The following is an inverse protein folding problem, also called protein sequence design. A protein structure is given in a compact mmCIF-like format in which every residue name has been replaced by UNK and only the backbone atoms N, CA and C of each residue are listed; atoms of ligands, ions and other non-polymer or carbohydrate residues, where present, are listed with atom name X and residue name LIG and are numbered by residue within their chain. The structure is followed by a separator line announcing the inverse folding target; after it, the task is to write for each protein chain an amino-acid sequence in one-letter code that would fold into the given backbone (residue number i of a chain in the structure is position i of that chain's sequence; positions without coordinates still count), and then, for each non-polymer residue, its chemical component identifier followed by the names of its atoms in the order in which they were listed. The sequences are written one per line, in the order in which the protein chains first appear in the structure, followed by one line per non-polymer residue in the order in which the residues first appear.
data_IF_196171285659
#
_entry.id   IF_196171285659
#
_cell.length_a   1.000
_cell.length_b   1.000
_cell.length_c   1.000
_cell.angle_alpha   90.00
_cell.angle_beta   90.00
_cell.angle_gamma   90.00
#
_symmetry.space_group_name_H-M   'P 1'
#
loop_
_entity.id
_entity.type
_entity.pdbx_description
1 polymer ?
#
# COMPACT_ATOMS: atom_id res chain seq x y z
N UNK A 1 7.61 11.34 -11.84
CA UNK A 1 5.95 11.21 -11.07
C UNK A 1 5.31 11.35 -12.54
N UNK A 2 4.49 10.83 -13.16
CA UNK A 2 3.75 11.07 -14.64
C UNK A 2 2.48 11.75 -14.26
N UNK A 3 2.44 12.67 -14.61
CA UNK A 3 1.06 13.68 -14.39
C UNK A 3 0.11 13.25 -14.89
N UNK A 4 -0.32 11.86 -15.08
CA UNK A 4 -1.39 11.34 -15.91
C UNK A 4 -2.84 10.09 -14.66
N UNK A 5 -2.73 10.83 -13.15
CA UNK A 5 -4.11 10.06 -12.73
C UNK A 5 -4.77 11.11 -12.58
N UNK A 6 -5.90 10.82 -13.81
CA UNK A 6 -7.21 11.68 -14.15
C UNK A 6 -7.71 11.35 -13.07
N UNK A 7 -9.18 11.20 -12.67
CA UNK A 7 -10.00 10.70 -11.64
C UNK A 7 -10.56 9.07 -12.20
N UNK A 8 -9.49 8.22 -11.66
CA UNK A 8 -10.14 7.28 -12.74
C UNK A 8 -10.75 6.25 -12.10
N UNK A 9 -11.22 6.60 -10.93
CA UNK A 9 -12.35 5.68 -10.01
C UNK A 9 -13.08 5.97 -10.01
N UNK A 10 -13.45 7.56 -9.85
CA UNK A 10 -14.21 8.68 -10.47
C UNK A 10 -15.04 8.12 -11.34
N UNK A 11 -14.50 8.50 -12.79
CA UNK A 11 -14.73 8.61 -14.07
C UNK A 11 -15.45 7.58 -14.54
N UNK A 12 -16.82 7.08 -14.85
CA UNK A 12 -17.11 5.67 -15.21
C UNK A 12 -16.74 5.03 -16.72
N UNK A 13 -16.30 4.41 -16.79
CA UNK A 13 -16.33 3.30 -17.72
C UNK A 13 -16.78 3.35 -19.15
N UNK A 14 -16.80 4.78 -20.15
CA UNK A 14 -17.82 3.70 -21.63
C UNK A 14 -17.81 2.93 -22.39
N UNK A 15 -18.71 1.96 -22.73
CA UNK A 15 -19.21 0.70 -23.08
C UNK A 15 -18.90 0.78 -24.52
N UNK A 16 -18.11 0.78 -25.21
CA UNK A 16 -17.54 1.46 -26.73
C UNK A 16 -17.45 -0.19 -27.78
N UNK A 17 -17.06 -0.59 -26.66
CA UNK A 17 -16.76 -2.33 -27.23
C UNK A 17 -18.24 -3.65 -27.64
N UNK A 18 -18.10 -4.06 -28.82
CA UNK A 18 -19.25 -5.05 -28.90
C UNK A 18 -18.44 -6.51 -28.77
N UNK A 19 -17.19 -7.10 -29.20
CA UNK A 19 -16.72 -8.26 -28.35
C UNK A 19 -15.14 -7.92 -27.81
N UNK A 20 -14.27 -9.34 -27.41
CA UNK A 20 -12.76 -9.09 -27.11
C UNK A 20 -12.32 -9.60 -28.58
N UNK A 21 -11.06 -8.59 -28.75
CA UNK A 21 -10.86 -9.04 -30.01
C UNK A 21 -9.42 -10.24 -29.93
N UNK A 22 -9.05 -10.70 -29.21
CA UNK A 22 -8.34 -11.30 -28.43
C UNK A 22 -9.03 -13.39 -28.61
N UNK A 23 -9.99 -13.25 -27.96
CA UNK A 23 -10.98 -14.45 -28.13
C UNK A 23 -12.70 -14.42 -27.96
N UNK A 24 -13.40 -15.11 -28.53
CA UNK A 24 -14.67 -14.98 -28.44
C UNK A 24 -15.49 -14.84 -26.84
N UNK A 25 -16.29 -13.81 -26.81
CA UNK A 25 -17.04 -13.03 -25.51
C UNK A 25 -17.57 -13.89 -24.29
N UNK A 26 -17.21 -14.60 -23.63
CA UNK A 26 -17.20 -15.96 -23.08
C UNK A 26 -16.18 -16.56 -22.04
N UNK A 27 -16.95 -17.00 -20.75
CA UNK A 27 -15.83 -16.88 -20.00
C UNK A 27 -14.63 -17.98 -20.18
N UNK A 28 -15.74 -19.16 -20.45
CA UNK A 28 -14.39 -20.55 -21.52
C UNK A 28 -13.72 -20.15 -22.49
N UNK A 29 -14.13 -19.46 -23.18
CA UNK A 29 -12.96 -19.06 -24.46
C UNK A 29 -11.74 -17.99 -23.59
N UNK A 30 -12.31 -17.24 -22.68
CA UNK A 30 -10.86 -16.72 -22.14
C UNK A 30 -10.71 -17.04 -21.17
N UNK A 31 -10.73 -18.32 -20.32
CA UNK A 31 -9.91 -19.20 -19.84
C UNK A 31 -9.01 -20.10 -20.64
N UNK A 32 -9.49 -20.56 -21.69
CA UNK A 32 -8.55 -20.78 -22.68
C UNK A 32 -7.60 -19.99 -23.44
N UNK A 33 -7.77 -18.88 -23.39
CA UNK A 33 -6.83 -17.90 -23.55
C UNK A 33 -5.80 -17.52 -22.44
N UNK A 34 -6.35 -17.84 -21.19
CA UNK A 34 -5.94 -17.48 -19.94
C UNK A 34 -4.42 -18.39 -19.85
N UNK A 35 -4.88 -19.88 -20.44
CA UNK A 35 -4.03 -21.01 -20.39
C UNK A 35 -3.00 -20.71 -21.38
N UNK A 36 -3.10 -20.23 -22.52
CA UNK A 36 -2.22 -19.84 -23.46
C UNK A 36 -0.71 -19.00 -22.96
N UNK A 37 -0.93 -17.92 -22.03
CA UNK A 37 -0.30 -16.86 -21.54
C UNK A 37 1.21 -17.85 -20.34
N UNK A 38 1.97 -17.71 -21.13
CA UNK A 38 3.24 -18.01 -20.46
C UNK A 38 3.41 -16.54 -19.41
N UNK A 39 3.95 -17.37 -18.20
CA UNK A 39 4.15 -16.87 -17.13
C UNK A 39 5.95 -16.49 -17.28
N UNK A 40 6.72 -17.24 -18.27
CA UNK A 40 8.40 -16.80 -17.91
C UNK A 40 8.36 -14.97 -19.13
N UNK A 41 7.67 -15.35 -19.80
CA UNK A 41 7.68 -13.33 -20.73
C UNK A 41 6.84 -12.60 -20.02
N UNK A 42 7.21 -11.91 -18.63
CA UNK A 42 6.61 -11.26 -18.05
C UNK A 42 5.80 -10.21 -18.63
N UNK A 43 7.21 -9.38 -19.74
CA UNK A 43 6.55 -8.10 -20.64
C UNK A 43 5.17 -8.53 -21.29
N UNK A 44 5.72 -9.57 -21.90
CA UNK A 44 4.51 -9.76 -22.84
C UNK A 44 3.30 -10.28 -22.39
N UNK A 45 3.22 -10.98 -21.25
CA UNK A 45 2.46 -11.52 -20.54
C UNK A 45 1.34 -9.89 -19.88
N UNK A 46 2.16 -9.58 -18.99
CA UNK A 46 1.73 -7.93 -18.65
C UNK A 46 1.21 -6.99 -19.57
N UNK A 47 1.61 -7.02 -20.46
CA UNK A 47 0.79 -6.19 -21.82
C UNK A 47 -0.11 -6.62 -22.47
N UNK A 48 -0.30 -8.28 -22.38
CA UNK A 48 -1.78 -8.76 -23.49
C UNK A 48 -2.72 -8.51 -22.09
N UNK A 49 -2.04 -8.82 -20.59
CA UNK A 49 -3.10 -8.79 -19.97
C UNK A 49 -3.91 -7.32 -19.56
N UNK A 50 -2.99 -6.24 -19.48
CA UNK A 50 -3.46 -4.83 -19.62
C UNK A 50 -4.15 -4.53 -20.79
N UNK A 51 -4.28 -5.04 -21.64
CA UNK A 51 -5.09 -4.91 -22.83
C UNK A 51 -6.27 -5.27 -22.27
N UNK A 52 -6.42 -6.88 -21.72
CA UNK A 52 -7.06 -7.55 -22.20
C UNK A 52 -8.10 -6.86 -20.91
N UNK A 53 -7.64 -6.10 -19.59
CA UNK A 53 -8.74 -5.48 -18.67
C UNK A 53 -9.09 -4.54 -19.40
N UNK A 54 -8.40 -3.69 -20.29
CA UNK A 54 -9.20 -2.57 -20.93
C UNK A 54 -10.16 -3.31 -22.38
N UNK A 55 -10.05 -4.00 -22.41
CA UNK A 55 -10.95 -4.48 -23.29
C UNK A 55 -12.39 -4.80 -22.79
N UNK A 56 -12.13 -5.77 -21.53
CA UNK A 56 -13.03 -6.07 -20.57
C UNK A 56 -14.19 -4.82 -19.71
N UNK A 57 -13.42 -4.20 -19.88
CA UNK A 57 -13.95 -2.59 -18.95
C UNK A 57 -15.01 -1.83 -20.13
N UNK A 58 -14.57 -2.20 -20.87
CA UNK A 58 -15.37 -1.09 -22.01
C UNK A 58 -16.59 -2.19 -23.24
N UNK A 59 -16.48 -3.51 -22.70
CA UNK A 59 -17.11 -4.78 -23.19
C UNK A 59 -18.27 -4.10 -22.87
N UNK A 60 -19.65 -4.27 -24.21
CA UNK A 60 -20.86 -4.00 -23.77
C UNK A 60 -21.38 -5.64 -23.38
N UNK A 61 -21.69 -5.77 -22.44
CA UNK A 61 -22.18 -6.92 -21.58
C UNK A 61 -23.11 -6.88 -20.38
N UNK A 62 -23.31 -7.35 -20.29
CA UNK A 62 -24.47 -7.30 -18.65
C UNK A 62 -23.22 -7.66 -17.10
N UNK A 63 -23.20 -6.76 -16.12
CA UNK A 63 -22.15 -7.27 -15.37
C UNK A 63 -22.03 -7.93 -14.94
N UNK A 64 -23.37 -9.11 -14.82
CA UNK A 64 -22.91 -10.45 -14.14
C UNK A 64 -21.89 -10.92 -15.44
N UNK A 65 -22.04 -10.91 -16.67
CA UNK A 65 -20.72 -11.87 -17.21
C UNK A 65 -19.72 -10.82 -17.53
N UNK A 66 -19.75 -9.57 -17.12
CA UNK A 66 -18.26 -9.00 -17.11
C UNK A 66 -17.34 -9.23 -15.86
N UNK A 67 -18.58 -10.02 -14.61
CA UNK A 67 -17.80 -10.42 -13.87
C UNK A 67 -17.09 -11.86 -14.06
N UNK A 68 -17.69 -12.25 -14.33
CA UNK A 68 -17.47 -13.68 -14.76
C UNK A 68 -15.96 -13.93 -15.66
N UNK A 69 -16.29 -12.97 -16.48
CA UNK A 69 -14.99 -12.73 -17.47
C UNK A 69 -13.52 -12.38 -16.51
N UNK A 70 -13.75 -11.11 -15.55
CA UNK A 70 -12.98 -10.80 -14.61
C UNK A 70 -12.21 -11.58 -13.36
N UNK A 71 -13.29 -12.05 -13.53
CA UNK A 71 -12.80 -13.19 -12.39
C UNK A 71 -12.08 -14.38 -13.12
N UNK A 72 -12.16 -14.58 -14.36
CA UNK A 72 -11.43 -15.76 -14.90
C UNK A 72 -9.87 -15.24 -15.17
N UNK A 73 -9.97 -13.59 -15.08
CA UNK A 73 -8.49 -13.17 -15.39
C UNK A 73 -7.69 -12.76 -14.16
N UNK A 74 -8.91 -13.18 -12.60
CA UNK A 74 -8.49 -12.58 -11.83
C UNK A 74 -6.56 -13.26 -11.23
N UNK A 75 -6.63 -14.92 -11.37
CA UNK A 75 -5.55 -15.29 -10.92
C UNK A 75 -4.65 -15.43 -11.57
N UNK A 76 -4.30 -14.61 -12.49
CA UNK A 76 -3.34 -14.51 -13.66
C UNK A 76 -2.99 -13.38 -13.87
N UNK A 77 -3.62 -12.35 -13.34
CA UNK A 77 -3.60 -10.79 -12.93
C UNK A 77 -2.67 -10.55 -11.74
N UNK A 78 -3.23 -11.55 -10.53
CA UNK A 78 -2.36 -11.39 -9.23
C UNK A 78 -1.01 -11.90 -9.29
N UNK A 79 -0.63 -13.50 -10.21
CA UNK A 79 0.55 -13.36 -10.50
C UNK A 79 1.16 -12.48 -11.01
N UNK A 80 1.17 -12.06 -12.27
CA UNK A 80 1.96 -11.11 -13.22
C UNK A 80 2.17 -9.74 -11.94
N UNK A 81 1.34 -9.27 -11.62
CA UNK A 81 1.56 -8.40 -10.43
C UNK A 81 2.68 -8.63 -9.38
N UNK A 82 2.35 -9.47 -8.86
CA UNK A 82 2.75 -9.88 -7.66
C UNK A 82 5.04 -10.46 -8.36
N UNK A 83 5.21 -10.98 -9.37
CA UNK A 83 6.10 -10.96 -10.36
C UNK A 83 6.54 -9.93 -10.37
N UNK A 84 6.00 -8.50 -11.38
CA UNK A 84 6.32 -7.36 -10.96
C UNK A 84 6.95 -5.84 -9.96
N UNK A 85 6.08 -6.58 -9.00
CA UNK A 85 6.12 -6.19 -7.16
C UNK A 85 7.77 -6.54 -7.31
N UNK A 86 8.01 -7.76 -7.35
CA UNK A 86 9.59 -8.20 -6.88
C UNK A 86 10.56 -7.64 -7.05
N UNK A 87 10.35 -6.87 -8.15
CA UNK A 87 11.71 -6.42 -8.83
C UNK A 87 12.29 -4.76 -8.38
N UNK A 88 10.53 -4.18 -8.13
CA UNK A 88 10.98 -3.13 -6.83
C UNK A 88 10.64 -3.07 -5.01
N UNK A 89 10.38 -3.70 -4.60
CA UNK A 89 10.24 -3.88 -3.64
C UNK A 89 11.69 -4.08 -3.08
N UNK A 90 12.35 -4.69 -3.37
CA UNK A 90 13.92 -4.70 -2.91
C UNK A 90 15.11 -4.11 -3.47
N UNK A 91 14.95 -3.50 -4.32
CA UNK A 91 15.96 -2.44 -4.83
C UNK A 91 16.09 -0.76 -4.51
N UNK A 92 15.86 -0.79 -3.07
CA UNK A 92 16.14 0.65 -2.98
C UNK A 92 15.48 1.63 -3.98
N UNK A 93 14.91 2.76 -3.39
CA UNK A 93 14.08 3.91 -4.33
C UNK A 93 15.24 4.40 -5.29
N UNK A 94 16.40 4.09 -5.49
CA UNK A 94 16.74 4.30 -6.91
C UNK A 94 16.30 3.45 -7.86
N UNK A 95 15.70 4.46 -8.73
CA UNK A 95 15.17 3.91 -9.95
C UNK A 95 15.74 3.93 -11.21
N UNK A 96 16.34 3.10 -12.01
CA UNK A 96 16.50 3.02 -13.13
C UNK A 96 15.36 3.33 -14.21
N UNK A 97 15.35 4.08 -15.23
CA UNK A 97 14.73 4.54 -15.80
C UNK A 97 13.21 3.22 -16.51
N UNK A 98 14.10 2.07 -16.33
CA UNK A 98 13.54 0.71 -16.55
C UNK A 98 12.36 0.50 -15.16
N UNK A 99 13.01 0.50 -14.51
CA UNK A 99 12.43 0.22 -12.99
C UNK A 99 11.61 1.09 -12.80
N UNK A 100 11.22 2.42 -13.03
CA UNK A 100 10.06 3.66 -13.12
C UNK A 100 8.84 3.21 -13.97
N UNK A 101 9.34 2.08 -15.04
CA UNK A 101 8.61 2.05 -16.30
C UNK A 101 7.69 0.72 -15.79
N UNK A 102 8.32 0.00 -14.88
CA UNK A 102 8.04 -1.64 -14.57
C UNK A 102 7.05 -0.97 -13.20
N UNK A 103 7.38 0.03 -12.18
CA UNK A 103 6.52 0.41 -10.74
C UNK A 103 5.37 0.93 -11.93
N UNK A 104 5.64 2.16 -12.94
CA UNK A 104 3.70 2.85 -13.41
C UNK A 104 3.03 1.69 -14.00
N UNK A 105 3.78 0.36 -15.02
CA UNK A 105 3.04 -0.55 -15.13
C UNK A 105 2.05 -1.02 -14.11
N UNK A 106 3.02 -1.41 -13.27
CA UNK A 106 2.06 -2.35 -12.10
C UNK A 106 1.24 -0.95 -11.74
N UNK A 107 1.45 -0.09 -11.23
CA UNK A 107 0.23 0.75 -10.68
C UNK A 107 -0.95 0.78 -11.66
N UNK A 108 -0.79 1.07 -12.50
CA UNK A 108 -1.58 1.27 -13.94
C UNK A 108 -2.12 0.00 -14.10
N UNK A 109 -1.87 -1.10 -13.83
CA UNK A 109 -2.47 -2.63 -14.27
C UNK A 109 -3.64 -2.98 -12.89
N UNK A 110 -2.80 -2.49 -11.57
CA UNK A 110 -3.16 -2.60 -10.14
C UNK A 110 -4.67 -1.31 -10.50
N UNK A 111 -5.00 -0.29 -10.78
CA UNK A 111 -5.43 0.42 -10.28
C UNK A 111 -6.73 0.29 -11.93
N UNK A 112 -6.14 -0.45 -12.75
CA UNK A 112 -7.56 -0.80 -13.92
C UNK A 112 -8.16 -2.03 -13.49
N UNK A 113 -7.48 -3.07 -12.96
CA UNK A 113 -7.84 -3.74 -12.15
C UNK A 113 -9.15 -4.09 -10.88
N UNK A 114 -8.82 -3.14 -10.23
CA UNK A 114 -9.60 -2.22 -8.95
C UNK A 114 -11.15 -1.71 -9.82
N UNK A 115 -10.72 -0.76 -10.72
CA UNK A 115 -11.61 0.09 -11.34
C UNK A 115 -12.77 -0.84 -12.51
N UNK A 116 -12.39 -2.11 -12.55
CA UNK A 116 -13.70 -2.35 -13.45
C UNK A 116 -14.59 -3.15 -12.42
N UNK A 117 -13.89 -3.45 -11.12
CA UNK A 117 -15.05 -4.11 -9.99
C UNK A 117 -15.71 -2.84 -9.47
N UNK A 118 -15.16 -1.99 -9.23
CA UNK A 118 -15.88 -0.55 -8.88
C UNK A 118 -16.94 -0.09 -9.83
N UNK A 119 -16.37 -0.11 -11.48
CA UNK A 119 -17.55 0.09 -12.40
C UNK A 119 -18.69 -1.04 -12.01
N UNK A 120 -18.39 -2.47 -12.21
CA UNK A 120 -19.64 -3.56 -11.78
C UNK A 120 -20.27 -3.12 -10.49
N UNK A 121 -19.66 -2.58 -9.48
CA UNK A 121 -20.54 -1.94 -8.50
C UNK A 121 -21.50 -1.01 -8.44
N UNK A 122 -20.80 0.14 -9.66
CA UNK A 122 -21.94 1.39 -9.56
C UNK A 122 -22.73 1.17 -10.75
N UNK A 123 -22.75 0.18 -11.62
CA UNK A 123 -23.81 -0.24 -12.86
C UNK A 123 -24.90 -1.19 -12.09
N UNK A 124 -23.82 -2.43 -11.39
CA UNK A 124 -25.11 -3.03 -10.40
C UNK A 124 -26.21 -2.05 -9.44
N UNK A 125 -25.46 -1.58 -8.80
CA UNK A 125 -25.77 -0.56 -8.12
C UNK A 125 -27.20 0.40 -8.59
N UNK A 126 -27.05 0.69 -9.70
CA UNK A 126 -27.69 1.53 -10.61
C UNK A 126 -29.15 0.44 -10.85
N UNK A 127 -28.38 -0.44 -11.43
CA UNK A 127 -29.58 -1.53 -11.88
C UNK A 127 -30.48 -1.86 -11.38
N UNK A 128 -29.81 -2.07 -9.74
CA UNK A 128 -30.39 -2.55 -8.46
C UNK A 128 -31.87 -1.44 -7.97
N UNK A 129 -31.56 -0.34 -8.36
CA UNK A 129 -32.20 1.03 -7.87
C UNK A 129 -33.56 1.49 -8.46
N UNK A 130 -32.92 1.35 -10.06
CA UNK A 130 -33.98 1.96 -10.81
C UNK A 130 -35.00 0.64 -11.78
N UNK A 131 -34.34 -0.67 -11.33
CA UNK A 131 -35.03 -1.34 -12.30
C UNK A 131 -36.13 -2.25 -12.06
N UNK A 132 -37.02 -2.39 -12.64
CA UNK A 132 -38.08 -3.15 -11.66
C UNK A 132 -38.15 -4.70 -12.39
N UNK A 133 -37.92 -5.44 -11.25
CA UNK A 133 -37.76 -7.04 -11.28
C UNK A 133 -39.09 -7.46 -11.25
N UNK A 134 -39.30 -8.22 -12.00
CA UNK A 134 -40.72 -9.47 -12.00
C UNK A 134 -40.62 -10.30 -11.24
N UNK A 135 -41.62 -11.19 -10.49
CA UNK A 135 -41.30 -11.76 -9.47
C UNK A 135 -40.79 -13.27 -9.95
N UNK A 136 -41.12 -13.32 -11.70
CA UNK A 136 -40.36 -14.40 -12.20
C UNK A 136 -38.77 -14.00 -12.19
N UNK A 137 -38.49 -12.80 -12.48
CA UNK A 137 -36.30 -12.73 -12.30
C UNK A 137 -35.96 -12.74 -10.96
N UNK A 138 -36.22 -13.30 -10.10
CA UNK A 138 -35.72 -13.25 -8.65
C UNK A 138 -33.90 -14.01 -8.70
N UNK A 139 -33.96 -14.88 -9.54
CA UNK A 139 -32.28 -15.66 -9.95
C UNK A 139 -31.64 -14.44 -10.10
N UNK A 140 -32.41 -13.49 -11.42
CA UNK A 140 -31.41 -12.51 -12.25
C UNK A 140 -31.15 -11.73 -10.94
N UNK A 141 -32.34 -11.32 -10.03
CA UNK A 141 -32.12 -10.30 -9.07
C UNK A 141 -31.11 -10.74 -8.17
N UNK A 142 -30.85 -11.90 -7.45
CA UNK A 142 -29.89 -12.29 -6.83
C UNK A 142 -27.80 -12.19 -7.70
N UNK A 143 -28.09 -12.77 -8.93
CA UNK A 143 -26.50 -13.11 -9.40
C UNK A 143 -26.48 -10.99 -9.08
N UNK A 144 -27.30 -10.08 -9.95
CA UNK A 144 -26.90 -8.85 -10.04
C UNK A 144 -26.37 -8.82 -8.29
N UNK A 145 -27.37 -8.65 -7.02
CA UNK A 145 -26.58 -8.83 -5.77
C UNK A 145 -25.47 -9.72 -5.68
N UNK A 146 -25.24 -10.68 -5.79
CA UNK A 146 -23.86 -11.21 -5.49
C UNK A 146 -22.97 -10.60 -6.52
N UNK A 147 -23.05 -10.16 -7.47
CA UNK A 147 -21.79 -9.43 -8.54
C UNK A 147 -21.64 -8.15 -7.59
N UNK A 148 -22.68 -7.56 -7.48
CA UNK A 148 -22.12 -6.32 -6.24
C UNK A 148 -21.30 -6.52 -5.29
N UNK A 149 -21.90 -6.98 -4.25
CA UNK A 149 -21.59 -7.89 -3.01
C UNK A 149 -19.77 -8.25 -3.46
N UNK A 150 -19.65 -9.21 -4.33
CA UNK A 150 -18.43 -9.32 -4.31
C UNK A 150 -17.35 -9.14 -5.34
N UNK A 151 -17.92 -8.09 -5.96
CA UNK A 151 -17.01 -6.56 -6.39
C UNK A 151 -16.61 -5.94 -5.73
N UNK A 152 -17.55 -5.41 -4.74
CA UNK A 152 -17.18 -4.88 -3.58
C UNK A 152 -15.58 -5.14 -2.47
N UNK A 153 -15.87 -6.60 -2.51
CA UNK A 153 -14.87 -7.39 -1.72
C UNK A 153 -13.51 -7.51 -2.43
N UNK A 154 -13.56 -7.27 -3.41
CA UNK A 154 -12.66 -7.62 -4.69
C UNK A 154 -11.86 -6.33 -4.86
N UNK A 155 -12.92 -5.29 -5.02
CA UNK A 155 -12.50 -3.86 -5.14
C UNK A 155 -11.67 -3.46 -3.92
N UNK A 156 -11.46 -3.30 -2.80
CA UNK A 156 -11.21 -3.09 -1.52
C UNK A 156 -9.76 -4.05 -1.45
N UNK A 157 -9.92 -5.40 -1.92
CA UNK A 157 -8.09 -6.26 -1.81
C UNK A 157 -7.57 -5.35 -3.06
N UNK A 158 -7.99 -4.91 -4.22
CA UNK A 158 -6.87 -4.54 -5.13
C UNK A 158 -7.09 -3.25 -4.19
N UNK A 159 -7.80 -2.18 -3.94
CA UNK A 159 -7.54 -0.84 -3.49
C UNK A 159 -5.91 -0.94 -2.09
N UNK A 160 -6.39 -2.12 -1.57
CA UNK A 160 -5.39 -2.29 -0.15
C UNK A 160 -4.13 -2.79 -0.80
N UNK A 161 -3.95 -3.10 -1.89
CA UNK A 161 -2.85 -3.81 -2.31
C UNK A 161 -2.33 -2.48 -3.65
N UNK A 162 -3.16 -1.65 -3.94
CA UNK A 162 -2.55 -0.43 -4.41
C UNK A 162 -2.03 0.33 -3.09
N UNK A 163 -2.72 0.40 -2.27
CA UNK A 163 -1.68 1.72 -1.16
C UNK A 163 -0.96 1.06 0.02
N UNK A 164 -1.12 -0.48 -0.59
CA UNK A 164 -0.17 -0.80 0.45
C UNK A 164 1.56 -0.71 -0.85
N UNK A 165 1.47 -0.80 -1.95
CA UNK A 165 2.73 -0.39 -2.89
C UNK A 165 2.71 1.04 -2.90
N UNK A 166 1.79 1.94 -3.12
CA UNK A 166 2.24 2.99 -2.44
C UNK A 166 2.96 3.65 -1.04
N UNK A 167 2.45 2.73 0.08
CA UNK A 167 3.58 3.29 0.93
C UNK A 167 4.43 2.74 1.05
N UNK A 168 4.99 1.51 0.52
CA UNK A 168 6.58 0.76 -0.04
C UNK A 168 7.20 2.13 -0.75
N UNK A 169 6.18 2.36 -1.87
CA UNK A 169 7.32 3.74 -2.69
C UNK A 169 7.20 5.35 -1.80
N UNK A 170 6.77 5.28 -0.15
CA UNK A 170 6.41 6.45 0.02
C UNK A 170 5.78 7.27 -0.36
N UNK A 171 4.58 6.83 -1.54
CA UNK A 171 3.92 8.05 -2.46
C UNK A 171 2.64 7.78 -1.71
N UNK A 172 2.02 9.18 -2.29
CA UNK A 172 0.44 9.55 -1.69
C UNK A 172 -0.27 8.86 -2.64
N UNK A 173 -2.07 8.19 -2.20
CA UNK A 173 -2.75 8.10 -2.72
C UNK A 173 -3.20 8.56 -4.24
N UNK A 174 -3.51 8.30 -4.87
CA UNK A 174 -3.87 8.88 -6.24
C UNK A 174 -5.31 9.17 -5.72
N UNK A 175 -5.56 10.20 -6.66
CA UNK A 175 -6.81 11.36 -6.93
C UNK A 175 -8.53 10.12 -6.86
N UNK A 176 -9.19 10.53 -6.03
CA UNK A 176 -10.51 9.48 -5.75
C UNK A 176 -10.63 8.17 -5.12
N UNK A 177 -8.99 7.77 -4.86
CA UNK A 177 -9.21 6.26 -3.97
C UNK A 177 -9.74 6.08 -2.79
N UNK A 178 -9.59 7.25 -2.18
CA UNK A 178 -10.40 6.98 -0.93
C UNK A 178 -11.50 7.31 -0.90
N UNK A 179 -11.70 8.04 -1.83
CA UNK A 179 -13.42 8.12 -2.13
C UNK A 179 -14.18 7.33 -2.45
N UNK A 180 -13.23 6.53 -3.47
CA UNK A 180 -14.36 4.93 -3.99
C UNK A 180 -14.13 4.16 -3.08
N UNK A 181 -13.11 3.70 -2.37
CA UNK A 181 -13.46 3.07 -1.06
C UNK A 181 -14.58 2.82 -0.06
N UNK A 182 -14.50 4.46 0.16
CA UNK A 182 -15.78 5.13 1.36
C UNK A 182 -17.07 4.91 1.01
N UNK A 183 -17.40 5.03 -0.37
CA UNK A 183 -18.64 4.79 -1.12
C UNK A 183 -18.67 3.23 -1.70
N UNK A 184 -17.56 2.25 -2.32
CA UNK A 184 -17.99 1.17 -1.74
C UNK A 184 -18.27 0.20 -0.30
N UNK A 185 -17.76 0.71 0.91
CA UNK A 185 -18.14 0.47 1.89
C UNK A 185 -19.87 0.74 2.01
N UNK A 186 -19.96 2.52 1.95
CA UNK A 186 -21.17 2.62 2.22
C UNK A 186 -21.90 2.35 1.37
N UNK A 187 -22.00 1.88 0.54
CA UNK A 187 -23.02 0.58 -0.58
C UNK A 187 -23.42 -0.51 -0.19
N UNK A 188 -22.33 -1.18 0.73
CA UNK A 188 -22.56 -2.44 1.11
C UNK A 188 -22.93 -2.47 2.61
N UNK A 189 -23.02 -1.25 3.38
CA UNK A 189 -23.69 -0.94 4.63
C UNK A 189 -25.46 -0.52 4.25
N UNK A 190 -25.36 -0.10 3.44
CA UNK A 190 -26.51 0.69 3.16
C UNK A 190 -27.80 -0.40 2.53
N UNK A 191 -27.02 -1.43 1.99
CA UNK A 191 -27.81 -2.62 1.45
C UNK A 191 -27.38 -4.37 2.48
N UNK A 192 -26.85 -3.39 3.67
CA UNK A 192 -26.81 -4.46 4.92
C UNK A 192 -26.04 -6.30 4.36
N UNK A 193 -25.02 -5.93 4.08
CA UNK A 193 -24.17 -6.79 3.40
C UNK A 193 -22.91 -6.66 3.79
N UNK A 194 -22.49 -5.61 4.35
CA UNK A 194 -20.97 -5.56 4.94
C UNK A 194 -20.12 -6.45 5.02
N UNK A 195 -21.07 -6.94 6.53
CA UNK A 195 -20.59 -8.36 7.16
C UNK A 195 -20.89 -10.08 6.92
N UNK A 196 -21.39 -9.95 5.55
CA UNK A 196 -21.89 -11.23 5.26
C UNK A 196 -20.62 -11.90 4.85
N UNK A 197 -20.51 -13.59 5.08
CA UNK A 197 -19.46 -14.36 4.77
C UNK A 197 -19.09 -14.43 3.26
N UNK A 198 -17.83 -13.83 2.77
CA UNK A 198 -17.76 -14.23 0.52
C UNK A 198 -17.71 -15.68 0.85
N UNK A 199 -16.50 -16.10 2.02
CA UNK A 199 -16.54 -17.79 1.47
C UNK A 199 -17.58 -18.42 1.19
N UNK A 200 -18.59 -18.05 2.11
CA UNK A 200 -20.11 -18.90 2.10
C UNK A 200 -20.67 -18.84 0.73
N UNK A 201 -20.60 -17.37 0.34
CA UNK A 201 -21.27 -16.59 -1.34
C UNK A 201 -20.51 -17.37 -2.50
N UNK A 202 -19.14 -17.72 -2.23
CA UNK A 202 -18.49 -18.36 -3.46
C UNK A 202 -17.92 -19.45 -2.90
N UNK A 203 -17.72 -20.12 -1.79
CA UNK A 203 -17.69 -21.49 -1.84
C UNK A 203 -15.86 -21.67 -1.96
N UNK A 204 -15.07 -20.25 -1.41
CA UNK A 204 -13.81 -20.07 -1.45
C UNK A 204 -13.41 -20.24 0.06
N UNK A 205 -11.90 -19.92 0.16
CA UNK A 205 -11.89 -20.27 1.70
C UNK A 205 -10.25 -18.39 2.00
N UNK A 206 -11.01 -17.25 1.59
CA UNK A 206 -10.13 -16.30 2.10
C UNK A 206 -10.21 -16.02 3.82
N UNK A 207 -9.07 -15.46 4.07
CA UNK A 207 -8.66 -15.06 5.14
C UNK A 207 -9.60 -13.80 5.74
N UNK A 208 -9.35 -13.26 5.04
CA UNK A 208 -10.58 -11.68 5.15
C UNK A 208 -12.35 -12.04 4.74
N UNK A 209 -12.89 -12.36 5.62
CA UNK A 209 -14.19 -12.91 5.48
C UNK A 209 -15.33 -12.25 4.80
N UNK A 210 -15.10 -10.45 5.12
CA UNK A 210 -16.25 -9.93 4.75
C UNK A 210 -15.51 -8.72 3.99
N UNK A 211 -16.48 -7.58 3.96
CA UNK A 211 -16.38 -6.75 3.25
C UNK A 211 -16.17 -5.56 4.60
N UNK A 212 -16.46 -5.38 5.55
CA UNK A 212 -16.23 -4.77 6.85
C UNK A 212 -14.41 -5.06 7.40
N UNK A 213 -14.12 -6.25 6.98
CA UNK A 213 -12.83 -6.86 7.19
C UNK A 213 -11.68 -5.75 5.78
N UNK A 214 -12.31 -6.72 4.82
CA UNK A 214 -11.29 -6.21 3.73
C UNK A 214 -11.26 -4.23 3.70
N UNK A 215 -11.95 -3.52 4.00
CA UNK A 215 -11.85 -2.41 4.41
C UNK A 215 -11.40 -1.91 5.62
N UNK A 216 -11.48 -2.47 6.35
CA UNK A 216 -10.46 -2.48 7.83
C UNK A 216 -8.94 -2.57 7.43
N UNK A 217 -8.49 -3.79 6.78
CA UNK A 217 -7.72 -3.98 6.19
C UNK A 217 -6.88 -2.74 5.74
N UNK A 218 -7.84 -1.93 4.65
CA UNK A 218 -7.25 -0.55 3.80
C UNK A 218 -6.91 0.13 4.86
N UNK A 219 -7.69 0.69 5.66
CA UNK A 219 -7.65 1.94 6.55
C UNK A 219 -6.77 1.36 7.63
N UNK A 220 -6.29 0.31 8.24
CA UNK A 220 -4.77 -0.26 8.77
C UNK A 220 -3.51 -0.13 8.30
N UNK A 221 -3.37 0.44 6.91
CA UNK A 221 -2.79 0.60 5.94
C UNK A 221 -2.02 2.33 6.57
N UNK A 222 -3.20 2.94 6.44
CA UNK A 222 -3.14 4.78 7.18
C UNK A 222 -3.12 4.66 8.33
N UNK A 223 -3.39 4.25 9.48
CA UNK A 223 -3.46 3.92 10.70
C UNK A 223 -1.99 4.15 11.22
N UNK A 224 -1.41 2.47 10.59
CA UNK A 224 -0.05 2.33 10.62
C UNK A 224 1.29 3.69 10.79
N UNK A 225 0.83 4.38 9.57
CA UNK A 225 1.49 5.92 9.35
C UNK A 225 3.19 5.53 8.56
N UNK A 226 2.67 4.66 7.55
CA UNK A 226 4.06 4.00 7.09
C UNK A 226 5.05 5.08 6.91
N UNK A 227 5.04 5.98 6.85
CA UNK A 227 5.89 7.21 6.24
C UNK A 227 7.03 7.02 7.58
N UNK A 228 6.97 6.84 8.91
CA UNK A 228 7.85 6.42 9.73
C UNK A 228 8.45 5.00 10.28
N UNK A 229 8.24 4.54 8.99
CA UNK A 229 8.45 2.79 9.37
C UNK A 229 9.09 2.42 7.98
N UNK A 230 10.20 1.27 7.79
CA UNK A 230 11.07 0.98 6.85
C UNK A 230 10.17 -0.05 5.91
N UNK A 231 10.61 0.17 4.94
CA UNK A 231 9.77 -0.73 3.84
C UNK A 231 9.10 -2.54 4.21
N UNK A 232 10.40 -2.53 4.76
CA UNK A 232 10.14 -4.18 5.83
C UNK A 232 9.44 -4.09 6.79
N UNK A 233 9.34 -3.36 7.93
CA UNK A 233 8.34 -2.80 8.21
C UNK A 233 6.54 -3.00 8.34
N UNK A 234 6.68 -2.29 6.94
CA UNK A 234 5.38 -2.07 6.13
C UNK A 234 4.97 -3.30 5.67
N UNK A 235 5.80 -4.07 5.26
CA UNK A 235 5.30 -5.47 4.76
C UNK A 235 5.02 -6.46 5.69
N UNK A 236 5.44 -6.43 6.95
CA UNK A 236 5.55 -7.18 8.27
C UNK A 236 4.52 -6.70 8.81
N UNK A 237 3.87 -4.70 8.73
CA UNK A 237 2.42 -4.71 9.19
C UNK A 237 0.92 -5.47 8.44
N UNK A 238 1.60 -5.23 7.19
CA UNK A 238 0.78 -5.47 6.05
C UNK A 238 0.63 -7.47 6.20
N UNK A 239 1.63 -7.87 7.03
CA UNK A 239 0.86 -9.09 7.11
C UNK A 239 0.38 -9.39 7.97
N UNK A 240 0.47 -8.83 9.31
CA UNK A 240 -0.17 -8.70 10.75
C UNK A 240 -1.68 -8.49 10.48
N UNK A 241 -1.86 -6.87 9.10
CA UNK A 241 -3.44 -6.55 9.33
C UNK A 241 -4.52 -7.65 8.83
N UNK A 242 -3.76 -8.82 8.41
CA UNK A 242 -5.54 -9.85 8.06
C UNK A 242 -5.89 -10.10 9.37
N UNK A 243 -5.14 -10.47 10.26
CA UNK A 243 -5.93 -11.07 11.44
C UNK A 243 -6.13 -9.57 12.96
N UNK A 244 -5.45 -8.40 12.73
CA UNK A 244 -5.89 -7.15 13.19
C UNK A 244 -7.24 -6.72 12.03
N UNK A 245 -7.28 -6.45 10.99
CA UNK A 245 -8.23 -6.06 10.89
C UNK A 245 -9.60 -7.36 10.77
N UNK A 246 -9.80 -8.12 11.61
CA UNK A 246 -10.85 -8.45 12.52
C UNK A 246 -11.11 -7.99 13.65
N UNK A 247 -10.20 -7.22 14.25
CA UNK A 247 -10.44 -6.31 15.63
C UNK A 247 -10.67 -5.16 14.90
N UNK A 248 -10.65 -4.78 14.47
CA UNK A 248 -11.75 -3.56 13.69
C UNK A 248 -13.17 -3.33 13.27
N UNK A 249 -13.58 -2.42 14.39
CA UNK A 249 -14.81 -2.45 14.11
C UNK A 249 -15.28 -1.51 13.03
N UNK A 250 -16.22 -1.54 11.93
CA UNK A 250 -17.44 -0.20 10.92
C UNK A 250 -18.31 -0.32 11.59
N UNK A 251 -18.59 1.11 12.16
CA UNK A 251 -19.54 0.86 13.03
C UNK A 251 -20.95 2.46 12.33
N UNK A 252 -22.06 1.83 11.95
CA UNK A 252 -23.00 2.33 10.91
C UNK A 252 -23.29 3.86 11.93
N UNK A 253 -23.24 3.46 13.40
CA UNK A 253 -23.80 5.07 13.88
C UNK A 253 -22.47 5.59 14.72
N UNK A 254 -22.29 6.69 15.58
CA UNK A 254 -21.59 6.55 16.64
C UNK A 254 -21.64 6.28 17.92
N UNK A 255 -20.59 5.94 18.28
CA UNK A 255 -20.60 5.36 19.78
C UNK A 255 -19.28 6.16 20.62
N UNK A 256 -19.53 5.70 22.33
CA UNK A 256 -18.37 6.24 22.89
C UNK A 256 -16.94 5.27 22.60
N UNK A 257 -16.84 4.47 21.52
CA UNK A 257 -15.65 3.65 20.87
C UNK A 257 -15.38 4.39 20.11
N UNK A 258 -16.40 4.94 18.74
CA UNK A 258 -15.95 5.88 17.63
C UNK A 258 -14.36 6.64 17.72
N UNK A 259 -13.29 6.13 17.70
CA UNK A 259 -12.10 6.84 17.53
C UNK A 259 -12.41 7.30 16.19
N UNK A 260 -12.44 7.15 14.64
CA UNK A 260 -12.27 7.54 13.94
C UNK A 260 -13.81 7.74 13.27
N UNK A 261 -13.76 8.87 12.19
CA UNK A 261 -15.20 8.84 11.50
C UNK A 261 -14.76 9.24 10.03
N UNK A 262 -15.21 8.53 9.09
CA UNK A 262 -15.66 9.31 7.76
C UNK A 262 -17.03 9.45 7.17
N UNK A 263 -15.96 10.63 6.20
CA UNK A 263 -17.53 11.19 5.41
C UNK A 263 -17.21 10.46 4.07
N UNK A 264 -18.14 9.57 3.40
CA UNK A 264 -18.11 8.98 2.19
C UNK A 264 -18.34 9.58 0.99
N UNK A 265 -17.96 11.76 1.19
CA UNK A 265 -18.38 12.22 0.25
C UNK A 265 -16.88 12.80 0.12
N UNK A 266 -15.76 12.75 0.95
CA UNK A 266 -14.63 13.39 1.02
C UNK A 266 -13.59 11.93 0.27
N UNK A 267 -12.67 12.65 -0.63
CA UNK A 267 -11.27 11.90 -0.65
C UNK A 267 -10.04 12.06 -0.06
N UNK A 268 -9.69 11.39 1.06
CA UNK A 268 -9.46 11.68 2.26
C UNK A 268 -9.51 10.01 3.55
N UNK A 269 -7.99 9.70 3.80
CA UNK A 269 -8.34 8.50 4.95
C UNK A 269 -9.66 9.04 5.48
N UNK A 270 -9.77 7.86 6.98
CA UNK A 270 -10.49 8.24 8.05
C UNK A 270 -10.07 9.72 9.12
N UNK A 271 -10.32 10.45 9.86
CA UNK A 271 -9.90 11.44 10.49
C UNK A 271 -10.25 11.06 11.49
N UNK A 272 -9.56 11.49 13.12
CA UNK A 272 -10.05 11.24 14.47
C UNK A 272 -11.28 12.03 14.67
N UNK A 273 -11.99 11.70 15.55
CA UNK A 273 -13.69 11.82 15.58
C UNK A 273 -14.15 13.02 15.96
N UNK A 274 -12.44 13.65 16.86
CA UNK A 274 -12.73 14.80 17.85
C UNK A 274 -12.21 15.98 16.70
N UNK A 275 -11.43 15.76 15.57
CA UNK A 275 -11.64 16.68 14.57
C UNK A 275 -12.55 16.78 13.48
N UNK A 276 -13.68 16.99 13.78
CA UNK A 276 -14.86 17.25 12.75
C UNK A 276 -14.94 18.62 12.32
N UNK A 277 -14.85 19.34 11.02
CA UNK A 277 -15.14 20.51 10.63
C UNK A 277 -16.50 20.75 10.59
N UNK A 278 -17.00 22.06 10.73
CA UNK A 278 -18.50 22.17 10.73
C UNK A 278 -19.31 21.61 9.56
N UNK A 279 -18.76 21.43 8.59
CA UNK A 279 -19.04 20.51 7.16
C UNK A 279 -19.23 19.30 7.02
N UNK A 280 -19.02 18.67 7.71
CA UNK A 280 -18.30 17.27 8.08
C UNK A 280 -19.45 16.76 8.33
N UNK A 281 -19.69 15.44 7.73
CA UNK A 281 -20.94 14.62 7.25
C UNK A 281 -20.60 13.26 7.42
N UNK A 282 -20.59 13.12 8.40
CA UNK A 282 -20.13 11.30 8.89
C UNK A 282 -20.99 10.52 8.10
N UNK A 283 -20.59 9.30 7.62
CA UNK A 283 -21.11 8.17 6.77
C UNK A 283 -21.13 7.39 7.84
N UNK A 284 -20.13 7.10 8.27
CA UNK A 284 -19.53 5.92 9.51
C UNK A 284 -18.45 5.98 9.98
N UNK A 285 -18.48 5.51 11.20
CA UNK A 285 -17.43 5.87 12.19
C UNK A 285 -16.63 4.31 12.29
N UNK A 286 -15.35 4.26 13.14
CA UNK A 286 -14.42 3.31 13.12
C UNK A 286 -14.12 2.88 14.60
N UNK A 287 -14.24 2.13 15.05
CA UNK A 287 -13.61 1.56 16.26
C UNK A 287 -11.75 0.67 16.09
N UNK A 288 -11.23 0.91 17.22
CA UNK A 288 -9.98 0.47 17.09
C UNK A 288 -9.61 -0.09 18.28
N UNK A 289 -10.79 -0.38 19.46
CA UNK A 289 -10.29 -0.44 20.52
C UNK A 289 -10.25 -1.89 20.67
N UNK A 290 -10.75 -2.98 20.38
CA UNK A 290 -10.18 -4.45 20.51
C UNK A 290 -8.88 -4.94 20.20
N UNK A 291 -7.93 -3.88 18.89
CA UNK A 291 -7.32 -4.06 18.87
C UNK A 291 -5.92 -3.83 19.91
N UNK A 292 -6.34 -2.06 20.42
CA UNK A 292 -5.25 -1.71 21.12
C UNK A 292 -5.55 -2.70 22.64
N UNK A 293 -6.32 -3.59 22.43
CA UNK A 293 -6.92 -4.22 24.15
C UNK A 293 -5.63 -5.73 23.84
N UNK A 294 -5.91 -6.08 22.36
CA UNK A 294 -4.85 -7.24 21.82
C UNK A 294 -3.51 -6.85 21.75
N UNK A 295 -3.12 -5.67 21.53
CA UNK A 295 -1.68 -5.44 21.77
C UNK A 295 -1.09 -5.24 23.35
N UNK A 296 -2.58 -4.85 24.03
CA UNK A 296 -1.93 -3.98 25.60
C UNK A 296 -1.63 -5.67 26.09
N UNK A 297 -2.35 -6.29 25.58
CA UNK A 297 -1.95 -8.14 26.17
C UNK A 297 -1.30 -9.01 26.10
N UNK A 298 -0.49 -8.63 24.93
CA UNK A 298 0.66 -9.13 24.34
C UNK A 298 2.18 -8.79 25.04
N UNK A 299 1.71 -7.80 25.60
CA UNK A 299 2.73 -7.15 26.99
C UNK A 299 3.35 -8.02 28.59
N UNK A 300 1.65 -8.52 28.64
CA UNK A 300 1.71 -9.34 29.84
C UNK A 300 2.44 -10.47 30.00
N UNK A 301 2.85 -11.30 30.93
CA UNK A 301 3.05 -11.90 31.61
C UNK A 301 2.34 -13.20 31.32
N UNK A 302 0.93 -13.21 30.75
CA UNK A 302 0.17 -14.02 30.47
C UNK A 302 0.00 -13.95 28.74
N UNK A 303 0.67 -13.31 27.99
CA UNK A 303 0.65 -13.40 26.80
C UNK A 303 -0.53 -14.08 26.14
N UNK A 304 -1.55 -13.11 25.70
CA UNK A 304 -2.34 -13.58 24.99
C UNK A 304 -1.96 -13.77 23.35
N UNK A 305 -2.42 -14.83 22.80
CA UNK A 305 -2.14 -15.43 21.48
C UNK A 305 -1.68 -14.68 20.65
N UNK A 306 -0.53 -15.03 20.16
CA UNK A 306 0.15 -14.05 19.03
C UNK A 306 -0.18 -14.75 17.34
N UNK A 307 -0.65 -14.57 16.44
CA UNK A 307 -0.69 -14.65 15.31
C UNK A 307 0.55 -15.52 14.71
N UNK A 308 1.09 -15.75 14.01
CA UNK A 308 1.99 -16.30 13.42
C UNK A 308 3.17 -15.13 12.96
N UNK A 309 1.87 -14.10 11.61
CA UNK A 309 2.53 -12.91 11.54
C UNK A 309 3.11 -11.87 12.44
N UNK A 310 2.64 -12.05 13.28
CA UNK A 310 2.92 -11.25 14.66
C UNK A 310 3.93 -11.75 15.40
N UNK A 311 4.26 -12.84 15.37
CA UNK A 311 5.68 -13.46 16.19
C UNK A 311 6.62 -13.48 15.30
N UNK A 312 6.56 -13.32 13.69
CA UNK A 312 7.42 -12.91 13.12
C UNK A 312 7.95 -11.53 12.80
N UNK A 313 6.63 -10.69 12.48
CA UNK A 313 7.33 -9.16 12.12
C UNK A 313 7.10 -8.50 13.47
N UNK A 314 6.31 -8.50 14.37
CA UNK A 314 6.41 -7.61 15.11
C UNK A 314 7.28 -7.43 16.23
N UNK A 315 7.94 -6.83 16.19
CA UNK A 315 9.50 -6.36 16.98
C UNK A 315 8.83 -5.55 18.23
N UNK A 316 9.88 -5.66 19.34
CA UNK A 316 9.26 -4.55 20.33
C UNK A 316 8.99 -3.11 19.55
N UNK A 317 10.07 -2.79 18.70
CA UNK A 317 10.30 -1.10 18.13
C UNK A 317 8.77 -1.00 17.55
N UNK A 318 8.51 -1.86 16.72
CA UNK A 318 7.13 -1.81 16.12
C UNK A 318 6.04 -2.10 16.50
N UNK A 319 5.61 -2.61 17.87
CA UNK A 319 5.02 -2.76 19.01
C UNK A 319 4.55 -1.30 19.57
N UNK A 320 5.87 -0.72 20.03
CA UNK A 320 5.39 0.75 20.56
C UNK A 320 5.52 1.72 19.19
N UNK A 321 5.46 1.49 18.23
CA UNK A 321 5.00 2.41 17.22
C UNK A 321 3.42 1.95 17.13
N UNK A 322 2.84 0.90 16.61
CA UNK A 322 1.82 0.83 16.59
C UNK A 322 0.80 1.08 17.88
N UNK A 323 1.48 0.87 19.33
CA UNK A 323 0.71 1.33 20.27
C UNK A 323 0.51 2.61 20.37
N UNK A 324 1.24 3.29 20.06
CA UNK A 324 1.39 4.66 20.09
C UNK A 324 0.66 5.39 19.58
N UNK A 325 0.20 5.08 18.05
CA UNK A 325 -0.15 5.38 17.30
C UNK A 325 -1.78 5.54 17.72
N UNK A 326 -2.40 3.88 18.44
CA UNK A 326 -3.62 4.38 18.37
C UNK A 326 -4.16 4.33 20.13
N UNK A 327 -3.09 5.06 21.17
CA UNK A 327 -3.24 5.13 22.07
C UNK A 327 -3.77 7.23 21.97
N UNK A 328 -2.30 7.51 21.45
CA UNK A 328 -2.31 8.68 21.40
C UNK A 328 -2.92 9.37 20.33
N UNK A 329 -3.51 10.90 20.39
CA UNK A 329 -3.88 11.53 19.52
C UNK A 329 -2.68 12.01 19.06
N UNK A 330 -1.60 11.71 18.19
CA UNK A 330 -0.27 12.17 17.99
C UNK A 330 -0.54 13.42 16.44
N UNK A 331 -0.65 14.35 17.68
CA UNK A 331 -1.10 16.54 17.07
C UNK A 331 0.26 16.24 17.30
N UNK A 332 1.01 17.02 16.32
CA UNK A 332 2.34 17.42 15.82
C UNK A 332 2.48 18.45 17.30
N UNK A 333 3.09 18.15 18.22
CA UNK A 333 3.41 19.03 19.94
C UNK A 333 4.14 19.91 19.68
N UNK A 334 4.76 20.31 18.50
CA UNK A 334 5.69 21.47 18.05
C UNK A 334 5.85 22.34 17.14
N UNK A 335 5.67 23.69 16.88
CA UNK A 335 5.07 24.39 16.00
C UNK A 335 6.43 24.53 15.64
N UNK A 336 5.94 24.73 13.85
CA UNK A 336 7.40 24.90 13.13
C UNK A 336 7.64 26.38 12.43
N UNK A 337 8.32 27.25 12.92
CA UNK A 337 9.00 28.37 12.47
C UNK A 337 9.41 28.41 11.34
N UNK A 338 8.89 29.68 10.72
CA UNK A 338 9.32 29.80 8.94
C UNK A 338 10.87 30.26 8.93
N UNK A 339 12.03 29.41 8.06
CA UNK A 339 13.41 29.36 8.56
C UNK A 339 13.96 29.34 7.85
N UNK A 340 14.32 29.98 6.28
CA UNK A 340 14.98 30.48 5.53
C UNK A 340 16.55 30.04 5.58
N UNK A 341 17.25 28.99 5.14
CA UNK A 341 18.62 29.23 5.62
C UNK A 341 19.20 28.22 4.48
N UNK A 342 20.66 27.92 4.07
CA UNK A 342 21.23 26.86 3.36
C UNK A 342 22.11 26.73 4.42
N UNK A 343 21.95 25.00 3.72
CA UNK A 343 22.60 23.64 4.44
C UNK A 343 23.78 23.23 3.28
N UNK A 344 24.71 22.44 3.72
CA UNK A 344 25.45 21.97 3.63
C UNK A 344 24.88 19.92 3.85
N UNK A 345 24.71 19.49 3.06
CA UNK A 345 24.43 17.82 3.23
C UNK A 345 25.03 17.10 2.50
N UNK A 346 25.49 15.70 3.42
CA UNK A 346 26.47 14.75 2.26
C UNK A 346 25.16 13.33 2.91
N UNK A 347 25.21 12.71 1.95
CA UNK A 347 24.84 11.03 2.27
C UNK A 347 25.69 9.82 2.85
N UNK A 348 25.56 8.84 3.84
CA UNK A 348 25.87 7.76 4.00
C UNK A 348 26.85 7.83 5.23
N UNK A 349 26.98 6.94 5.47
CA UNK A 349 27.49 6.61 6.98
C UNK A 349 29.32 6.92 6.81
N UNK A 350 29.52 6.19 5.64
CA UNK A 350 31.10 6.57 5.29
C UNK A 350 31.43 7.89 4.37
N UNK A 351 30.42 8.61 4.13
CA UNK A 351 30.85 10.55 3.67
C UNK A 351 30.70 10.88 5.50
N UNK A 352 29.33 10.65 6.14
CA UNK A 352 29.71 11.50 7.50
C UNK A 352 30.33 11.28 8.23
N UNK A 353 31.66 10.23 8.46
CA UNK A 353 32.69 9.76 9.08
C UNK A 353 33.63 10.39 8.19
N UNK A 354 34.41 10.24 7.58
CA UNK A 354 35.23 10.88 6.31
C UNK A 354 35.16 12.45 6.93
N UNK A 355 33.93 13.46 6.72
CA UNK A 355 33.89 14.74 6.92
C UNK A 355 34.10 14.80 8.39
N UNK A 356 33.25 14.07 9.06
CA UNK A 356 33.85 14.46 10.87
C UNK A 356 35.09 13.76 11.24
N UNK A 357 36.18 12.99 10.56
CA UNK A 357 37.03 12.94 10.78
C UNK A 357 38.50 13.54 10.17
N UNK A 358 38.02 14.56 9.87
CA UNK A 358 39.04 15.42 9.14
C UNK A 358 39.47 14.89 8.12
N UNK A 359 38.54 13.88 7.31
CA UNK A 359 39.03 13.51 5.86
C UNK A 359 40.00 12.19 6.20
N UNK A 360 39.83 11.28 6.90
CA UNK A 360 40.32 10.23 7.23
C UNK A 360 39.20 9.15 6.91
N UNK A 361 39.46 7.85 6.34
CA UNK A 361 38.53 6.78 5.78
C UNK A 361 38.22 5.90 7.14
N UNK A 362 37.64 5.03 7.37
CA UNK A 362 36.66 4.39 8.45
C UNK A 362 38.43 3.55 8.92
N UNK A 363 39.00 2.52 8.12
CA UNK A 363 40.06 2.11 7.92
C UNK A 363 41.40 2.50 8.89
N UNK A 364 41.15 3.74 8.23
CA UNK A 364 42.97 4.80 8.19
C UNK A 364 42.60 5.28 9.88
N UNK A 365 40.90 5.61 10.65
CA UNK A 365 40.87 5.96 12.18
C UNK A 365 40.65 4.72 13.12
N UNK A 366 40.66 3.70 12.74
CA UNK A 366 40.97 2.30 13.04
C UNK A 366 42.59 2.26 13.45
N UNK A 367 43.31 2.87 12.51
CA UNK A 367 44.61 2.41 12.29
C UNK A 367 45.08 0.86 12.08
N UNK A 368 44.17 0.43 11.55
CA UNK A 368 44.23 -1.25 10.77
C UNK A 368 45.59 -1.37 9.88
N UNK A 369 46.61 -1.46 10.66
CA UNK A 369 47.43 -2.30 9.65
C UNK A 369 47.05 -3.23 9.20
N UNK A 370 47.08 -3.59 7.65
CA UNK A 370 46.83 -4.70 6.98
C UNK A 370 46.79 -6.19 7.54
N UNK A 371 47.02 -6.52 8.34
CA UNK A 371 47.40 -7.59 9.13
C UNK A 371 46.48 -7.84 10.31
N UNK A 372 45.10 -6.80 10.84
CA UNK A 372 44.36 -7.49 11.65
C UNK A 372 43.07 -7.86 11.32
N UNK A 373 42.92 -9.21 10.98
CA UNK A 373 42.15 -10.16 10.58
C UNK A 373 41.11 -9.87 11.96
N UNK A 374 39.73 -9.18 11.67
CA UNK A 374 38.82 -9.16 12.73
C UNK A 374 38.57 -10.51 12.90
N UNK A 375 38.80 -11.23 13.49
CA UNK A 375 38.03 -12.37 14.48
C UNK A 375 37.06 -11.70 14.97
N UNK A 376 35.66 -11.25 14.59
CA UNK A 376 34.63 -10.78 15.26
C UNK A 376 34.22 -12.14 15.59
N UNK A 377 33.94 -12.27 17.26
CA UNK A 377 33.28 -13.42 17.69
C UNK A 377 31.80 -13.42 17.39
N UNK A 378 31.24 -12.75 16.56
CA UNK A 378 30.33 -12.62 15.41
C UNK A 378 30.14 -14.18 14.52
N UNK A 379 31.42 -14.46 14.66
CA UNK A 379 31.56 -15.74 14.01
C UNK A 379 30.83 -17.14 14.21
N UNK A 380 30.22 -16.91 15.38
CA UNK A 380 29.40 -18.26 15.81
C UNK A 380 28.10 -18.29 15.35
N UNK A 381 27.32 -17.12 14.80
CA UNK A 381 26.53 -16.87 14.45
C UNK A 381 26.37 -17.33 12.79
N UNK A 382 27.37 -17.01 12.66
CA UNK A 382 27.37 -16.91 10.99
C UNK A 382 27.38 -18.26 9.97
N UNK A 383 27.06 -19.63 10.91
CA UNK A 383 27.07 -20.87 10.58
C UNK A 383 25.58 -20.92 9.74
N UNK A 384 24.73 -19.91 9.70
CA UNK A 384 23.39 -20.32 9.13
C UNK A 384 22.28 -19.12 8.71
N UNK A 385 23.27 -18.18 8.03
CA UNK A 385 22.43 -17.20 6.89
C UNK A 385 23.64 -16.56 6.00
N UNK A 386 23.45 -17.94 4.59
CA UNK A 386 24.16 -17.91 3.64
C UNK A 386 22.96 -16.57 2.83
N UNK A 387 23.17 -15.41 2.94
CA UNK A 387 22.59 -14.33 2.04
C UNK A 387 22.77 -12.70 2.16
N UNK A 388 23.82 -12.46 2.91
CA UNK A 388 23.89 -11.07 2.87
C UNK A 388 24.96 -10.28 1.31
N UNK A 389 24.41 -10.23 0.74
CA UNK A 389 24.99 -9.40 -0.87
C UNK A 389 26.42 -9.10 0.13
N UNK A 390 27.45 -9.04 -0.92
CA UNK A 390 28.76 -8.71 -0.94
C UNK A 390 29.45 -6.99 -0.65
N UNK A 391 27.83 -6.44 -0.38
CA UNK A 391 27.93 -4.80 0.03
C UNK A 391 29.70 -4.80 0.64
N UNK A 392 30.26 -5.62 2.19
CA UNK A 392 31.46 -5.31 2.56
C UNK A 392 32.75 -5.68 2.17
N UNK A 393 32.81 -5.76 0.92
CA UNK A 393 33.85 -6.67 0.49
C UNK A 393 34.70 -6.24 -0.43
N UNK A 394 34.09 -5.20 -0.65
CA UNK A 394 35.16 -4.09 -1.78
C UNK A 394 34.96 -2.39 -1.52
N UNK A 395 35.32 -1.73 -0.67
CA UNK A 395 35.43 -0.62 -0.26
C UNK A 395 37.06 -0.16 -1.15
N UNK A 396 36.86 -0.04 -2.31
CA UNK A 396 37.53 1.12 -3.02
C UNK A 396 37.62 2.20 -3.10
N UNK A 397 38.90 2.96 -2.50
CA UNK A 397 38.46 4.90 -2.27
C UNK A 397 37.27 4.97 -2.65
N UNK A 398 36.42 5.50 -1.22
CA UNK A 398 35.35 6.70 -1.35
C UNK A 398 35.55 7.07 -2.70
N UNK A 399 34.17 7.16 -3.93
CA UNK A 399 34.54 7.70 -5.02
C UNK A 399 33.89 9.25 -4.69
N UNK A 400 34.91 9.68 -5.77
CA UNK A 400 34.28 11.64 -5.68
C UNK A 400 33.06 11.86 -5.99
N UNK A 401 32.68 11.09 -6.64
CA UNK A 401 30.48 11.53 -6.17
C UNK A 401 30.17 11.34 -4.99
N UNK A 402 30.35 10.24 -4.08
CA UNK A 402 30.11 9.73 -3.04
C UNK A 402 30.84 11.12 -1.99
N UNK A 403 31.34 11.63 -2.39
CA UNK A 403 31.88 12.29 -1.43
C UNK A 403 31.47 13.89 -1.56
N UNK A 404 30.58 14.13 -2.58
CA UNK A 404 29.36 15.07 -3.24
C UNK A 404 29.07 16.39 -1.81
N UNK A 405 29.78 17.24 -1.26
CA UNK A 405 28.62 17.99 -0.29
C UNK A 405 27.55 18.94 -1.29
N UNK A 406 26.36 18.72 -1.52
CA UNK A 406 25.78 19.50 -2.03
C UNK A 406 24.78 20.60 -1.10
N UNK A 407 24.20 21.18 -1.55
CA UNK A 407 23.64 22.63 -0.85
C UNK A 407 22.25 22.39 -0.96
N UNK A 408 20.93 22.62 0.08
CA UNK A 408 20.16 22.69 -0.06
C UNK A 408 19.27 23.51 1.24
N UNK A 409 18.07 24.34 0.52
CA UNK A 409 17.39 25.20 1.04
C UNK A 409 16.41 24.51 2.33
N UNK A 410 16.40 25.16 3.87
CA UNK A 410 15.97 25.13 4.95
C UNK A 410 14.41 25.94 4.31
N UNK A 411 13.30 25.18 4.82
CA UNK A 411 11.73 26.21 4.27
C UNK A 411 11.55 26.49 5.97
N UNK A 412 11.41 25.81 6.53
CA UNK A 412 11.25 25.67 8.32
C UNK A 412 11.91 24.47 9.02
N UNK A 413 11.61 24.98 10.39
CA UNK A 413 12.50 24.29 11.77
C UNK A 413 11.45 24.01 12.80
N UNK A 414 11.69 23.00 13.07
CA UNK A 414 10.95 22.22 14.78
C UNK A 414 12.16 22.29 15.26
N UNK A 415 11.93 21.93 16.94
CA UNK A 415 12.69 21.15 17.83
C UNK A 415 13.37 19.95 17.22
N UNK A 416 12.55 19.36 16.53
CA UNK A 416 13.29 17.68 16.23
C UNK A 416 13.81 17.98 14.88
N UNK A 417 14.09 18.74 14.31
CA UNK A 417 14.85 18.97 12.66
C UNK A 417 14.36 19.75 12.13
N UNK A 418 14.69 19.84 10.56
CA UNK A 418 14.32 21.18 9.44
C UNK A 418 13.46 20.20 8.79
N UNK A 419 12.65 21.43 7.93
CA UNK A 419 12.57 20.96 6.50
C UNK A 419 13.25 21.25 5.16
N UNK A 420 13.84 20.64 4.68
CA UNK A 420 14.74 21.13 3.58
C UNK A 420 13.92 20.67 2.08
N UNK A 421 14.19 21.43 1.30
CA UNK A 421 13.47 21.13 0.31
C UNK A 421 14.86 21.03 -0.63
N UNK A 422 14.95 19.93 -1.38
CA UNK A 422 15.90 19.57 -2.64
C UNK A 422 15.29 20.41 -4.17
N UNK A 423 16.69 20.80 -4.56
CA UNK A 423 16.23 21.68 -6.09
C UNK A 423 17.39 20.82 -6.80
N UNK A 424 17.36 20.18 -8.00
CA UNK A 424 17.75 19.60 -8.95
C UNK A 424 17.75 17.89 -8.90
N UNK A 425 18.93 17.51 -9.74
CA UNK A 425 18.47 15.88 -9.94
C UNK A 425 19.01 15.50 -8.34
N UNK A 426 17.74 14.45 -7.93
CA UNK A 426 18.46 13.47 -6.93
C UNK A 426 19.82 12.62 -7.14
N UNK A 427 20.57 12.98 -5.69
CA UNK A 427 21.67 11.95 -5.62
C UNK A 427 21.85 10.62 -5.87
N UNK A 428 22.00 9.61 -6.33
CA UNK A 428 22.53 8.03 -6.47
C UNK A 428 22.67 7.36 -5.50
N UNK A 429 23.42 8.53 -3.99
CA UNK A 429 23.33 8.23 -2.39
C UNK A 429 22.20 8.57 -1.84
N UNK A 430 21.08 9.19 -2.09
CA UNK A 430 20.24 9.48 -1.72
C UNK A 430 19.25 8.60 -1.40
N UNK A 431 18.89 7.31 -0.24
CA UNK A 431 18.12 6.21 -0.25
C UNK A 431 17.02 6.43 1.11
N UNK A 432 16.25 5.71 1.46
CA UNK A 432 15.10 5.89 2.45
C UNK A 432 15.75 5.00 3.61
N UNK A 433 16.29 5.52 4.29
CA UNK A 433 16.88 4.69 5.64
C UNK A 433 18.39 5.45 5.80
N UNK A 434 19.03 6.39 4.88
CA UNK A 434 20.02 6.46 4.43
C UNK A 434 20.69 7.98 5.77
N UNK A 435 21.69 7.87 6.43
CA UNK A 435 22.12 8.75 7.38
C UNK A 435 22.81 9.66 6.55
N UNK A 436 22.23 11.36 7.04
CA UNK A 436 22.40 12.22 6.40
C UNK A 436 23.01 13.16 6.92
N UNK A 437 24.17 13.50 7.04
CA UNK A 437 25.03 14.26 8.05
C UNK A 437 24.47 16.43 7.27
N UNK A 438 24.36 16.50 8.23
CA UNK A 438 23.70 18.48 7.96
C UNK A 438 24.39 19.04 8.75
N UNK A 439 25.16 20.13 8.12
CA UNK A 439 25.93 21.20 8.03
C UNK A 439 25.27 22.30 8.13
N UNK A 440 25.08 23.25 8.99
CA UNK A 440 24.83 24.97 8.82
C UNK A 440 25.84 25.72 8.32
N UNK A 441 25.50 26.67 7.12
CA UNK A 441 26.11 27.36 6.93
C UNK A 441 26.40 28.27 8.13
N UNK A 442 26.82 28.40 8.92
CA UNK A 442 27.19 29.90 10.00
C UNK A 442 27.88 30.91 8.97
#
# INVERSE_FOLDING_TARGET
MSTHTSDIFQTPTELKREQLSFCPTTAKALQEWVAGISILQLGNSSKSLFNALLEVSELKCTETLRFDLIQVLHPTLENVLTSLEKHFVNQGLITSDRNDQIIELAMLLRSHFAKIYIDIVKRCNHQLTHQKFSLFSLGKKKSIQTARMVSIYYALQQLTLLLYQQHMLYSTPGLGQWLAAHQLLECAIDNNFYQSNINQVLGTQHEIQNIAHAYAQLILLDIFNTHQIRPAEIQGLYLCSFDWAKLVQILPKETTLSRYVVDASKDHPPIFNTHQEPQFQPSFYISTQNLMDHLTGTQSKNAQYLSRNEKLFLTPALHFHIYNLLSNNVERRHERYEYSAQINICFGLSVAHFYLSKGKNFNETLELDANYNFQSESSFVSSMENTIPSAFSSIKALDRETKQIHSAEVLDISVNGYRIKWTGITPANLKTGEFILVQEKT
#
